data_IF_638064653742
#
_entry.id   IF_638064653742
#
_cell.length_a   1.000
_cell.length_b   1.000
_cell.length_c   1.000
_cell.angle_alpha   90.00
_cell.angle_beta   90.00
_cell.angle_gamma   90.00
#
_symmetry.space_group_name_H-M   'P 1'
#
loop_
_entity.id
_entity.type
_entity.pdbx_description
1 polymer ?
#
# COMPACT_ATOMS: atom_id res chain seq x y z
N UNK A 1 -18.05 5.72 -4.96
CA UNK A 1 -17.50 6.82 -4.08
C UNK A 1 -16.06 6.42 -4.28
N UNK A 2 -15.49 7.46 -4.28
CA UNK A 2 -13.62 7.34 -4.66
C UNK A 2 -13.41 7.66 -3.22
N UNK A 3 -12.19 6.19 -2.74
CA UNK A 3 -11.50 6.10 -1.23
C UNK A 3 -10.42 7.34 -1.81
N UNK A 4 -9.87 7.58 -2.91
CA UNK A 4 -9.12 8.56 -2.89
C UNK A 4 -9.91 10.07 -3.45
N UNK A 5 -9.38 11.23 -2.74
CA UNK A 5 -9.88 12.85 -3.05
C UNK A 5 -8.57 13.20 -3.73
N UNK A 6 -8.83 14.72 -3.77
CA UNK A 6 -7.74 15.38 -4.26
C UNK A 6 -6.55 15.63 -2.73
N UNK A 7 -7.47 15.52 -1.79
CA UNK A 7 -7.30 15.85 -0.71
C UNK A 7 -5.61 15.03 -0.19
N UNK A 8 -4.76 15.32 0.18
CA UNK A 8 -3.63 14.93 0.83
C UNK A 8 -3.41 15.30 2.07
N UNK A 9 -3.03 14.22 3.15
CA UNK A 9 -2.90 14.33 4.40
C UNK A 9 -1.71 13.43 4.71
N UNK A 10 -0.40 14.41 5.24
CA UNK A 10 0.63 13.69 5.23
C UNK A 10 0.53 13.21 7.01
N UNK A 11 0.82 11.76 6.86
CA UNK A 11 0.87 11.01 7.98
C UNK A 11 2.36 10.53 8.71
N UNK A 12 2.66 10.86 9.78
CA UNK A 12 4.16 10.71 10.13
C UNK A 12 4.10 9.22 11.27
N UNK A 13 4.59 8.35 11.06
CA UNK A 13 4.84 7.02 11.57
C UNK A 13 5.96 6.94 12.15
N UNK A 14 6.59 6.05 13.23
CA UNK A 14 7.82 6.22 13.82
C UNK A 14 7.86 4.07 13.82
N UNK A 15 8.75 3.67 12.81
CA UNK A 15 8.51 2.53 11.87
C UNK A 15 9.96 1.46 12.41
N UNK A 16 10.16 0.68 13.20
CA UNK A 16 11.83 0.00 12.82
C UNK A 16 11.83 -0.07 11.15
N UNK A 17 13.34 0.08 11.05
CA UNK A 17 13.31 -0.15 9.70
C UNK A 17 13.47 -1.46 8.95
N UNK A 18 13.41 -2.49 10.23
CA UNK A 18 13.25 -4.03 9.74
C UNK A 18 12.12 -4.00 9.42
N UNK A 19 11.19 -3.16 10.46
CA UNK A 19 9.58 -3.32 9.45
C UNK A 19 9.61 -2.76 8.33
N UNK A 20 10.29 -1.44 8.47
CA UNK A 20 9.66 -0.83 6.38
C UNK A 20 10.63 -2.15 5.77
N UNK A 21 11.78 -2.59 5.77
CA UNK A 21 11.94 -3.71 4.69
C UNK A 21 10.98 -4.82 4.55
N UNK A 22 10.30 -5.31 5.61
CA UNK A 22 9.01 -6.38 5.51
C UNK A 22 8.40 -6.22 5.12
N UNK A 23 7.60 -4.77 5.28
CA UNK A 23 6.29 -4.21 4.58
C UNK A 23 6.45 -4.03 3.29
N UNK A 24 7.59 -3.48 2.59
CA UNK A 24 8.00 -3.17 0.90
C UNK A 24 7.62 -4.68 1.12
N UNK A 25 8.47 -5.65 1.25
CA UNK A 25 8.44 -7.04 0.31
C UNK A 25 6.86 -7.63 0.47
N UNK A 26 6.39 -7.47 1.56
CA UNK A 26 4.80 -8.09 1.54
C UNK A 26 3.95 -6.91 0.64
N UNK A 27 4.30 -5.72 0.34
CA UNK A 27 3.26 -4.80 -0.50
C UNK A 27 3.57 -5.52 -2.13
N UNK A 28 5.21 -5.56 -2.23
CA UNK A 28 6.06 -6.14 -3.48
C UNK A 28 5.00 -7.44 -3.56
N UNK A 29 4.96 -8.63 -2.95
CA UNK A 29 4.12 -10.01 -2.87
C UNK A 29 2.50 -9.92 -2.83
N UNK A 30 1.99 -9.01 -2.69
CA UNK A 30 0.56 -9.01 -2.73
C UNK A 30 0.03 -8.72 -4.26
N UNK A 31 -0.62 -9.94 -4.44
CA UNK A 31 -1.43 -10.15 -5.95
C UNK A 31 -2.55 -9.47 -5.60
N UNK A 32 -3.35 -9.41 -7.17
CA UNK A 32 -4.86 -9.01 -6.89
C UNK A 32 -5.90 -10.19 -6.31
N UNK A 33 -5.40 -11.31 -6.51
CA UNK A 33 -6.25 -12.20 -5.42
C UNK A 33 -6.27 -12.32 -4.08
N UNK A 34 -5.20 -11.58 -3.54
CA UNK A 34 -5.10 -11.60 -2.18
C UNK A 34 -5.74 -10.20 -1.76
N UNK A 35 -5.59 -9.35 -2.65
CA UNK A 35 -6.61 -8.03 -2.26
C UNK A 35 -8.07 -8.60 -2.48
N UNK A 36 -8.28 -8.95 -3.55
CA UNK A 36 -9.69 -9.60 -3.96
C UNK A 36 -10.38 -10.31 -2.75
N UNK A 37 -9.84 -11.30 -1.72
CA UNK A 37 -10.35 -11.71 -0.64
C UNK A 37 -10.35 -11.22 0.87
N UNK A 38 -9.57 -10.17 0.49
CA UNK A 38 -9.67 -9.34 2.18
C UNK A 38 -10.99 -8.05 1.27
N UNK A 39 -11.46 -7.98 0.09
CA UNK A 39 -12.33 -6.82 -0.64
C UNK A 39 -13.93 -7.23 -0.11
N UNK A 40 -14.97 -6.43 0.33
CA UNK A 40 -16.06 -7.19 0.51
C UNK A 40 -16.82 -7.03 -1.36
N UNK A 41 -16.09 -6.74 -2.19
CA UNK A 41 -16.26 -6.23 -3.85
C UNK A 41 -15.49 -5.76 -4.84
N UNK A 42 -15.59 -6.15 -5.94
CA UNK A 42 -14.65 -5.79 -6.49
C UNK A 42 -14.59 -4.09 -6.81
N UNK A 43 -14.97 -3.15 -6.50
CA UNK A 43 -15.19 -1.48 -6.18
C UNK A 43 -14.00 -1.45 -5.00
N UNK A 44 -14.19 -2.33 -4.00
CA UNK A 44 -13.32 -2.20 -2.90
C UNK A 44 -11.59 -3.07 -3.31
N UNK A 45 -11.88 -3.67 -3.52
CA UNK A 45 -10.65 -4.56 -4.30
C UNK A 45 -9.82 -3.76 -5.26
N UNK A 46 -9.69 -2.74 -6.27
CA UNK A 46 -9.65 -1.58 -7.00
C UNK A 46 -9.26 -0.32 -5.77
N UNK A 47 -9.85 -0.31 -5.28
CA UNK A 47 -9.57 1.28 -4.16
C UNK A 47 -7.99 0.42 -3.34
N UNK A 48 -8.48 -0.82 -3.08
CA UNK A 48 -7.62 -1.23 -2.08
C UNK A 48 -5.86 -1.31 -2.60
N UNK A 49 -6.13 -2.17 -4.09
CA UNK A 49 -4.82 -2.10 -4.72
C UNK A 49 -4.25 -0.85 -4.97
N UNK A 50 -5.19 0.63 -5.16
CA UNK A 50 -4.60 1.51 -5.22
C UNK A 50 -4.14 2.20 -4.03
N UNK A 51 -4.45 1.70 -2.84
CA UNK A 51 -3.35 2.19 -1.73
C UNK A 51 -2.29 1.25 -1.55
N UNK A 52 -2.51 0.11 -1.75
CA UNK A 52 -1.12 -0.46 -2.11
C UNK A 52 -0.09 0.44 -2.80
N UNK A 53 -0.35 0.73 -4.21
CA UNK A 53 0.63 1.30 -5.19
C UNK A 53 0.88 2.39 -4.27
N UNK A 54 -0.09 3.63 -3.50
CA UNK A 54 0.51 4.59 -2.95
C UNK A 54 1.54 4.24 -2.03
N UNK A 55 1.29 3.36 -1.14
CA UNK A 55 2.64 2.75 -0.09
C UNK A 55 3.91 2.12 -0.10
N UNK A 56 3.62 1.79 -1.70
CA UNK A 56 4.70 1.42 -1.89
C UNK A 56 5.84 2.15 -2.78
N UNK A 57 4.93 3.11 -3.22
CA UNK A 57 5.40 4.57 -4.13
C UNK A 57 6.49 5.23 -2.65
N UNK A 58 5.54 5.43 -1.50
CA UNK A 58 6.50 6.17 -0.47
C UNK A 58 7.31 5.52 0.18
N UNK A 59 7.28 4.40 0.46
CA UNK A 59 8.79 3.39 1.02
C UNK A 59 9.70 3.50 0.32
N UNK A 60 8.90 3.64 -1.52
CA UNK A 60 10.58 3.64 -2.01
C UNK A 60 11.39 4.83 -2.08
N UNK A 61 10.59 5.98 -2.12
CA UNK A 61 10.89 7.40 -1.39
C UNK A 61 11.86 7.02 -0.28
N UNK A 62 11.68 6.51 0.15
CA UNK A 62 12.05 6.63 1.74
C UNK A 62 13.67 5.39 1.76
N UNK A 63 13.51 4.77 0.45
CA UNK A 63 14.81 3.88 0.22
C UNK A 63 14.40 2.48 0.05
N UNK A 64 13.11 2.13 0.87
CA UNK A 64 12.54 1.22 0.76
C UNK A 64 12.38 0.33 -0.17
N UNK A 65 12.64 -0.16 -1.09
CA UNK A 65 12.02 -1.14 -2.37
C UNK A 65 12.91 -2.07 -2.55
N UNK A 66 11.70 -3.36 -2.81
CA UNK A 66 12.39 -4.53 -3.42
C UNK A 66 12.39 -4.63 -4.68
N UNK A 67 13.42 -5.21 -5.09
CA UNK A 67 13.69 -5.78 -6.62
C UNK A 67 13.34 -7.02 -7.17
#
# INVERSE_FOLDING_TARGET
MALFTNSVKAVVIDVPEAACDRLALLLKRITWSDVRSCAQDEDEAHELMRAVGVFEAELAQAGFSWR
#
